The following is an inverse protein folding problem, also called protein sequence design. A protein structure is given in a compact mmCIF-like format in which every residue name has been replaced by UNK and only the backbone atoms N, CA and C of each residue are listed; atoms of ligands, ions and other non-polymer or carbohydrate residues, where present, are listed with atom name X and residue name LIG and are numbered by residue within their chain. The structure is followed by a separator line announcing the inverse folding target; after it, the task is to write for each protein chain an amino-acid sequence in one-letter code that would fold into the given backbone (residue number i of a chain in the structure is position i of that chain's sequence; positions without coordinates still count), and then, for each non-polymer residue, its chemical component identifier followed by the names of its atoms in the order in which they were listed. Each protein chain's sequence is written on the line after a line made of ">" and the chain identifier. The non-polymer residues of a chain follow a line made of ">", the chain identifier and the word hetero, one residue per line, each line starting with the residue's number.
data_IF_644209632123
#
_entry.id   IF_644209632123
#
_cell.length_a   1.000
_cell.length_b   1.000
_cell.length_c   1.000
_cell.angle_alpha   90.00
_cell.angle_beta   90.00
_cell.angle_gamma   90.00
#
_symmetry.space_group_name_H-M   'P 1'
#
loop_
_entity.id
_entity.type
_entity.pdbx_description
1 polymer ?
#
# COMPACT_ATOMS: atom_id res chain seq x y z
N UNK A 1 -66.46 18.35 -26.67
CA UNK A 1 -64.98 17.16 -26.80
C UNK A 1 -64.39 17.21 -25.25
N UNK A 2 -64.70 16.09 -24.76
CA UNK A 2 -64.13 15.68 -23.17
C UNK A 2 -62.69 15.50 -22.49
N UNK A 3 -62.05 16.42 -22.67
CA UNK A 3 -60.34 16.64 -22.42
C UNK A 3 -60.26 14.96 -21.84
N UNK A 4 -59.69 14.18 -22.60
CA UNK A 4 -59.26 12.73 -21.76
C UNK A 4 -58.32 13.20 -20.92
N UNK A 5 -58.96 12.53 -19.36
CA UNK A 5 -58.24 13.07 -18.66
C UNK A 5 -56.55 12.77 -18.43
N UNK A 6 -55.65 13.16 -18.42
CA UNK A 6 -54.28 13.13 -18.34
C UNK A 6 -53.98 12.04 -17.62
N UNK A 7 -53.59 10.39 -17.76
CA UNK A 7 -53.85 9.14 -16.99
C UNK A 7 -51.93 9.71 -16.10
N UNK A 8 -52.46 9.97 -14.85
CA UNK A 8 -51.46 10.01 -13.60
C UNK A 8 -50.88 9.16 -13.46
N UNK A 9 -49.75 8.37 -14.05
CA UNK A 9 -48.89 7.45 -13.96
C UNK A 9 -48.46 7.17 -12.77
N UNK A 10 -48.37 8.01 -11.93
CA UNK A 10 -48.03 7.77 -10.30
C UNK A 10 -48.99 6.98 -9.40
N UNK A 11 -50.59 7.17 -9.89
CA UNK A 11 -51.32 6.28 -9.46
C UNK A 11 -51.34 4.97 -9.59
N UNK A 12 -50.63 4.16 -10.64
CA UNK A 12 -50.75 2.82 -10.96
C UNK A 12 -49.86 2.03 -9.64
N UNK A 13 -50.33 0.62 -9.38
CA UNK A 13 -49.54 0.18 -8.13
C UNK A 13 -48.41 0.00 -8.52
N UNK A 14 -47.69 -0.08 -7.48
CA UNK A 14 -46.28 -0.36 -7.21
C UNK A 14 -45.30 -1.59 -7.96
N UNK A 15 -45.84 -2.27 -8.12
CA UNK A 15 -45.49 -3.28 -8.90
C UNK A 15 -44.89 -3.36 -10.56
N UNK A 16 -46.51 -2.31 -10.83
CA UNK A 16 -46.46 -1.93 -11.92
C UNK A 16 -45.30 -0.51 -12.24
N UNK A 17 -45.70 0.13 -11.54
CA UNK A 17 -44.03 1.40 -11.85
C UNK A 17 -42.67 0.76 -11.63
N UNK A 18 -43.13 0.11 -10.96
CA UNK A 18 -41.14 -0.74 -10.74
C UNK A 18 -40.96 -0.75 -11.66
N UNK A 19 -41.79 -1.85 -12.54
CA UNK A 19 -41.42 -1.97 -13.96
C UNK A 19 -41.26 -1.34 -15.02
N UNK A 20 -42.27 -0.38 -14.87
CA UNK A 20 -42.20 0.89 -15.94
C UNK A 20 -40.79 1.20 -15.84
N UNK A 21 -40.74 1.70 -14.59
CA UNK A 21 -39.43 2.69 -14.14
C UNK A 21 -38.00 1.85 -14.71
N UNK A 22 -38.04 0.40 -14.34
CA UNK A 22 -36.65 -0.02 -14.20
C UNK A 22 -36.40 -0.31 -15.67
N UNK A 23 -37.55 -0.27 -17.03
CA UNK A 23 -36.98 -0.65 -18.06
C UNK A 23 -37.03 0.88 -19.02
N UNK A 24 -37.09 2.07 -18.10
CA UNK A 24 -36.32 2.86 -18.53
C UNK A 24 -35.54 3.61 -17.92
N UNK A 25 -34.82 5.18 -17.85
CA UNK A 25 -34.15 5.61 -17.28
C UNK A 25 -34.53 6.28 -15.78
N UNK A 26 -34.52 5.52 -14.63
CA UNK A 26 -35.45 6.32 -13.81
C UNK A 26 -34.91 7.35 -12.80
N UNK A 27 -33.15 8.37 -13.35
CA UNK A 27 -33.21 9.55 -13.44
C UNK A 27 -33.94 10.10 -13.98
N UNK A 28 -34.47 10.10 -15.39
CA UNK A 28 -35.98 11.07 -15.93
C UNK A 28 -37.07 11.20 -14.50
N UNK A 29 -37.40 9.82 -13.96
CA UNK A 29 -38.46 9.62 -13.31
C UNK A 29 -38.35 10.43 -11.96
N UNK A 30 -37.07 10.65 -11.08
CA UNK A 30 -36.80 11.17 -10.17
C UNK A 30 -36.48 13.05 -10.13
N UNK A 31 -36.59 13.22 -11.61
CA UNK A 31 -36.27 14.70 -11.85
C UNK A 31 -37.55 14.88 -11.92
N UNK A 32 -38.97 14.42 -12.19
CA UNK A 32 -40.23 14.30 -12.22
C UNK A 32 -40.99 15.20 -10.54
N UNK A 33 -39.83 15.12 -9.39
CA UNK A 33 -40.01 15.59 -8.57
C UNK A 33 -41.55 15.56 -7.37
N UNK A 34 -42.11 14.03 -8.41
CA UNK A 34 -42.89 13.65 -7.33
C UNK A 34 -42.50 12.02 -6.21
N UNK A 35 -43.25 12.84 -5.19
CA UNK A 35 -42.94 12.23 -3.84
C UNK A 35 -43.18 10.20 -4.37
N UNK A 36 -43.98 9.78 -4.41
CA UNK A 36 -44.13 8.40 -4.73
C UNK A 36 -43.20 7.91 -5.41
N UNK A 37 -42.97 8.48 -6.48
CA UNK A 37 -41.69 8.13 -7.40
C UNK A 37 -40.28 7.64 -6.61
N UNK A 38 -40.19 9.00 -6.24
CA UNK A 38 -38.74 9.27 -5.30
C UNK A 38 -39.38 7.80 -3.89
N UNK A 39 -39.94 7.99 -2.72
CA UNK A 39 -40.17 7.01 -2.09
C UNK A 39 -39.88 5.32 -3.20
N UNK A 40 -40.33 5.20 -4.31
CA UNK A 40 -40.14 3.92 -4.92
C UNK A 40 -39.48 3.58 -5.70
N UNK A 41 -38.34 4.50 -6.04
CA UNK A 41 -37.18 4.31 -6.37
C UNK A 41 -36.19 4.20 -5.29
N UNK A 42 -36.42 4.26 -4.43
CA UNK A 42 -35.58 4.15 -2.41
C UNK A 42 -35.79 2.61 -2.59
N UNK A 43 -36.53 1.94 -2.73
CA UNK A 43 -36.99 0.59 -2.29
C UNK A 43 -35.69 -0.41 -3.22
N UNK A 44 -35.76 -1.43 -2.10
CA UNK A 44 -34.83 -2.76 -2.30
C UNK A 44 -35.31 -3.30 -3.60
N UNK A 45 -37.07 -3.42 -3.97
CA UNK A 45 -37.54 -4.17 -5.09
C UNK A 45 -36.96 -3.51 -6.11
N UNK A 46 -37.44 -1.74 -6.23
CA UNK A 46 -37.61 -1.30 -7.51
C UNK A 46 -35.35 -1.64 -7.72
N UNK A 47 -34.76 -1.58 -6.80
CA UNK A 47 -33.29 -1.98 -6.93
C UNK A 47 -32.61 -3.33 -7.61
N UNK A 48 -33.36 -4.31 -7.34
CA UNK A 48 -33.23 -5.68 -7.79
C UNK A 48 -33.86 -5.51 -9.06
N UNK A 49 -35.20 -5.32 -8.81
CA UNK A 49 -35.75 -4.99 -10.52
C UNK A 49 -34.70 -4.26 -11.65
N UNK A 50 -34.46 -2.93 -11.19
CA UNK A 50 -33.22 -1.99 -12.26
C UNK A 50 -32.25 -2.67 -12.80
N UNK A 51 -31.40 -3.67 -11.60
CA UNK A 51 -30.01 -4.24 -11.41
C UNK A 51 -30.10 -5.02 -12.14
N UNK A 52 -31.46 -5.98 -12.34
CA UNK A 52 -31.90 -7.21 -13.86
C UNK A 52 -32.11 -6.36 -15.07
N UNK A 53 -32.82 -5.24 -15.25
CA UNK A 53 -32.69 -4.71 -16.41
C UNK A 53 -31.26 -4.40 -16.93
N UNK A 54 -30.23 -3.52 -15.99
CA UNK A 54 -28.96 -3.31 -16.37
C UNK A 54 -28.41 -4.72 -16.94
N UNK A 55 -28.30 -5.32 -16.07
CA UNK A 55 -27.78 -6.91 -16.27
C UNK A 55 -28.45 -7.56 -17.82
N UNK A 56 -29.48 -7.68 -17.88
CA UNK A 56 -30.17 -8.26 -19.09
C UNK A 56 -29.72 -7.37 -20.01
N UNK A 57 -29.58 -5.74 -20.44
CA UNK A 57 -28.89 -5.52 -21.40
C UNK A 57 -27.67 -5.36 -21.83
N UNK A 58 -26.65 -5.45 -20.44
CA UNK A 58 -25.12 -5.23 -20.59
C UNK A 58 -25.03 -6.97 -21.13
N UNK A 59 -24.33 -7.44 -21.89
CA UNK A 59 -24.19 -8.79 -22.59
C UNK A 59 -23.12 -9.27 -21.81
N UNK A 60 -23.69 -9.33 -20.65
CA UNK A 60 -22.63 -10.11 -19.50
C UNK A 60 -21.97 -11.03 -19.88
N UNK A 61 -20.72 -11.52 -19.59
CA UNK A 61 -19.73 -12.84 -19.86
C UNK A 61 -20.30 -13.76 -18.90
N UNK A 62 -20.92 -14.97 -19.82
CA UNK A 62 -20.91 -16.02 -18.61
C UNK A 62 -20.30 -17.32 -19.62
N UNK A 63 -19.11 -17.76 -18.49
CA UNK A 63 -18.98 -17.54 -16.95
C UNK A 63 -18.02 -16.10 -17.06
N UNK A 64 -18.12 -15.64 -16.23
CA UNK A 64 -16.95 -14.32 -16.12
C UNK A 64 -15.71 -15.16 -15.52
N UNK A 65 -14.85 -14.76 -16.14
CA UNK A 65 -13.76 -15.17 -16.14
C UNK A 65 -12.19 -14.70 -15.98
N UNK A 66 -12.20 -13.04 -15.87
CA UNK A 66 -11.23 -12.13 -15.87
C UNK A 66 -11.51 -11.41 -14.91
N UNK A 67 -10.55 -10.42 -14.31
CA UNK A 67 -10.74 -9.35 -13.63
C UNK A 67 -11.76 -8.53 -14.49
N UNK A 68 -11.53 -7.67 -15.82
CA UNK A 68 -11.91 -6.99 -16.86
C UNK A 68 -13.63 -7.78 -16.78
N UNK A 69 -13.75 -8.65 -17.05
CA UNK A 69 -14.94 -9.30 -16.77
C UNK A 69 -16.16 -8.63 -15.38
N UNK A 70 -15.34 -8.67 -14.33
CA UNK A 70 -15.66 -8.03 -12.83
C UNK A 70 -15.67 -6.91 -13.22
N UNK A 71 -14.78 -6.14 -13.64
CA UNK A 71 -14.89 -4.29 -14.14
C UNK A 71 -15.73 -4.04 -15.15
N UNK A 72 -15.65 -4.66 -15.73
CA UNK A 72 -17.30 -4.88 -17.35
C UNK A 72 -18.63 -4.76 -16.07
N UNK A 73 -19.02 -5.65 -15.56
CA UNK A 73 -19.92 -6.04 -14.73
C UNK A 73 -20.22 -4.73 -13.95
N UNK A 74 -19.32 -4.34 -12.96
CA UNK A 74 -19.31 -3.31 -12.37
C UNK A 74 -19.50 -1.80 -12.91
N UNK A 75 -18.88 -1.91 -14.00
CA UNK A 75 -19.52 -0.06 -15.00
C UNK A 75 -20.69 -0.35 -15.39
N UNK A 76 -20.91 -1.82 -16.06
CA UNK A 76 -22.33 -1.81 -16.82
C UNK A 76 -23.24 -1.45 -15.95
N UNK A 77 -23.51 -2.31 -14.49
CA UNK A 77 -24.60 -3.01 -14.22
C UNK A 77 -24.90 -2.07 -12.25
N UNK A 78 -23.56 -2.23 -11.98
CA UNK A 78 -23.29 -1.29 -10.49
C UNK A 78 -23.11 0.16 -10.65
N UNK A 79 -22.20 0.63 -11.82
CA UNK A 79 -21.90 1.91 -11.44
C UNK A 79 -23.14 2.63 -11.70
N UNK A 80 -24.24 2.72 -12.85
CA UNK A 80 -25.17 3.15 -12.80
C UNK A 80 -26.25 3.39 -11.71
N UNK A 81 -26.55 2.09 -11.23
CA UNK A 81 -27.01 2.21 -9.95
C UNK A 81 -26.24 3.01 -8.41
N UNK A 82 -25.13 3.17 -8.63
CA UNK A 82 -24.56 3.88 -7.78
C UNK A 82 -24.37 5.71 -8.01
N UNK A 83 -24.04 6.15 -8.97
CA UNK A 83 -24.80 7.24 -10.30
C UNK A 83 -25.87 7.67 -9.83
N UNK A 84 -26.97 7.08 -9.32
CA UNK A 84 -28.30 7.21 -9.34
C UNK A 84 -28.30 7.92 -7.84
N UNK A 85 -27.85 7.18 -6.57
CA UNK A 85 -28.05 7.45 -5.78
C UNK A 85 -26.69 8.19 -5.14
N UNK A 86 -25.54 9.01 -5.66
CA UNK A 86 -24.87 9.27 -5.70
C UNK A 86 -23.46 8.52 -4.72
N UNK A 87 -23.73 7.62 -4.17
CA UNK A 87 -22.92 6.69 -3.67
C UNK A 87 -22.99 5.14 -4.48
N UNK A 88 -21.78 3.60 -3.76
CA UNK A 88 -22.40 2.59 -3.00
C UNK A 88 -23.04 2.34 -2.63
N UNK A 89 -23.42 3.24 -1.43
CA UNK A 89 -24.67 2.97 -0.18
C UNK A 89 -25.89 2.32 -0.34
N UNK A 90 -26.33 2.07 -1.47
CA UNK A 90 -27.34 1.72 -1.97
C UNK A 90 -27.46 -0.38 -2.11
N UNK A 91 -25.72 -0.72 -1.93
CA UNK A 91 -25.07 -2.25 -1.82
C UNK A 91 -24.98 -2.37 -0.47
N UNK A 92 -26.08 -3.02 0.08
CA UNK A 92 -26.33 -3.61 1.52
C UNK A 92 -26.54 -4.73 1.65
N UNK A 93 -26.67 -5.71 2.67
CA UNK A 93 -27.27 -6.77 2.98
C UNK A 93 -28.33 -6.97 2.73
N UNK A 94 -28.86 -6.37 3.14
CA UNK A 94 -30.80 -6.62 2.65
C UNK A 94 -30.77 -6.53 0.84
N UNK A 95 -30.11 -5.79 0.20
CA UNK A 95 -30.43 -5.57 -1.17
C UNK A 95 -29.66 -7.57 -1.92
N UNK A 96 -28.33 -8.00 -1.33
CA UNK A 96 -28.41 -8.88 -1.30
C UNK A 96 -29.12 -10.33 -0.99
N UNK A 97 -29.38 -10.32 -0.15
CA UNK A 97 -30.33 -11.13 0.49
C UNK A 97 -31.64 -11.28 -0.61
N UNK A 98 -32.31 -9.85 -1.33
CA UNK A 98 -33.48 -9.54 -1.62
C UNK A 98 -33.00 -10.50 -3.30
N UNK A 99 -32.27 -9.97 -3.62
CA UNK A 99 -31.66 -10.65 -5.08
C UNK A 99 -31.41 -11.64 -4.94
N UNK A 100 -31.13 -12.47 -4.27
CA UNK A 100 -30.52 -14.37 -3.85
C UNK A 100 -32.18 -14.53 -3.53
N UNK A 101 -33.52 -14.26 -3.23
CA UNK A 101 -34.66 -14.59 -2.82
C UNK A 101 -35.13 -14.46 -4.37
N UNK A 102 -35.57 -13.42 -5.09
CA UNK A 102 -35.83 -12.95 -6.14
C UNK A 102 -35.30 -13.95 -7.44
N UNK A 103 -34.14 -13.94 -7.66
CA UNK A 103 -33.29 -13.93 -8.75
C UNK A 103 -32.03 -14.74 -8.49
N UNK A 104 -32.07 -15.99 -7.78
CA UNK A 104 -30.48 -16.33 -7.89
C UNK A 104 -29.69 -16.64 -8.95
N UNK A 105 -30.20 -16.90 -10.05
CA UNK A 105 -29.11 -17.02 -11.21
C UNK A 105 -28.23 -15.86 -11.16
N UNK A 106 -29.26 -14.70 -11.76
CA UNK A 106 -28.20 -13.06 -11.46
C UNK A 106 -27.87 -12.74 -10.57
N UNK A 107 -27.98 -13.06 -9.17
CA UNK A 107 -27.10 -13.23 -8.50
C UNK A 107 -25.57 -13.80 -8.76
N UNK A 108 -25.53 -15.15 -9.02
CA UNK A 108 -24.83 -16.20 -9.45
C UNK A 108 -23.65 -15.23 -10.48
N UNK A 109 -24.34 -15.04 -11.40
CA UNK A 109 -23.52 -13.90 -12.38
C UNK A 109 -23.15 -12.57 -11.56
N UNK A 110 -23.57 -11.69 -10.67
CA UNK A 110 -23.46 -10.52 -10.22
C UNK A 110 -22.61 -10.72 -9.36
N UNK A 111 -22.30 -11.87 -8.57
CA UNK A 111 -21.63 -12.19 -7.56
C UNK A 111 -19.82 -11.72 -7.23
N UNK A 112 -18.99 -12.04 -8.50
CA UNK A 112 -17.37 -11.53 -8.18
C UNK A 112 -18.24 -9.66 -8.22
N UNK A 113 -18.81 -9.39 -8.97
CA UNK A 113 -18.76 -7.73 -8.98
C UNK A 113 -19.38 -7.13 -7.71
N UNK A 114 -20.47 -7.82 -7.65
CA UNK A 114 -20.84 -7.46 -5.99
C UNK A 114 -19.78 -7.93 -4.71
N UNK A 115 -19.26 -8.76 -5.07
CA UNK A 115 -18.26 -8.90 -4.09
C UNK A 115 -17.06 -7.93 -4.42
N UNK A 116 -16.28 -7.78 -5.16
CA UNK A 116 -15.67 -6.65 -5.71
C UNK A 116 -16.04 -5.49 -4.94
N UNK A 117 -17.24 -4.81 -5.43
CA UNK A 117 -17.36 -3.77 -5.13
C UNK A 117 -17.90 -3.06 -3.34
N UNK A 118 -18.40 -4.66 -2.93
CA UNK A 118 -18.24 -4.97 -1.14
C UNK A 118 -16.75 -4.48 -0.27
N UNK A 119 -15.79 -5.33 -1.47
CA UNK A 119 -14.57 -5.43 -0.36
C UNK A 119 -14.28 -4.09 -0.86
N UNK A 120 -14.04 -3.09 -1.89
CA UNK A 120 -13.25 -2.54 -2.47
C UNK A 120 -14.05 -0.81 -1.48
N UNK A 121 -15.09 -1.11 -0.81
CA UNK A 121 -15.87 -0.03 0.07
C UNK A 121 -15.68 -0.76 1.67
N UNK A 122 -15.05 -1.25 1.78
CA UNK A 122 -14.51 -1.96 3.41
C UNK A 122 -16.22 -2.17 3.61
N UNK A 123 -16.65 -3.02 3.14
CA UNK A 123 -18.66 -3.67 3.88
C UNK A 123 -17.82 -5.38 3.97
N UNK A 124 -17.27 -5.90 4.97
CA UNK A 124 -17.44 -6.94 5.23
C UNK A 124 -18.51 -8.32 5.34
N UNK A 125 -18.97 -7.27 5.97
CA UNK A 125 -21.04 -8.00 6.29
C UNK A 125 -21.57 -8.39 4.85
N UNK A 126 -21.52 -7.42 3.94
CA UNK A 126 -21.91 -7.41 2.59
C UNK A 126 -21.56 -8.46 2.00
N UNK A 127 -19.44 -8.21 1.89
CA UNK A 127 -19.05 -9.23 1.01
C UNK A 127 -19.67 -11.00 1.82
N UNK A 128 -19.54 -10.60 3.00
CA UNK A 128 -19.58 -11.91 3.71
C UNK A 128 -21.17 -12.51 3.26
N UNK A 129 -21.96 -11.95 2.97
CA UNK A 129 -23.36 -12.20 2.45
C UNK A 129 -23.68 -12.57 1.06
N UNK A 130 -22.45 -11.79 0.16
CA UNK A 130 -22.37 -12.71 -1.24
C UNK A 130 -21.84 -13.42 -1.35
N UNK A 131 -20.50 -13.66 -0.39
CA UNK A 131 -20.32 -15.47 -0.28
C UNK A 131 -21.47 -16.21 -0.02
N UNK A 132 -22.01 -16.05 1.29
CA UNK A 132 -23.00 -17.28 1.76
C UNK A 132 -24.65 -17.19 1.04
N UNK A 133 -24.68 -16.46 -0.14
CA UNK A 133 -25.99 -16.18 -0.74
C UNK A 133 -25.40 -17.16 -1.89
N UNK A 134 -24.37 -17.60 -2.15
CA UNK A 134 -23.97 -18.15 -3.59
C UNK A 134 -23.72 -19.55 -3.44
N UNK A 135 -24.63 -20.26 -3.66
CA UNK A 135 -24.31 -22.20 -3.51
C UNK A 135 -22.98 -22.59 -4.17
N UNK A 136 -22.27 -22.89 -3.13
CA UNK A 136 -20.61 -23.47 -4.07
C UNK A 136 -19.96 -22.16 -4.33
N UNK A 137 -19.55 -21.19 -3.74
CA UNK A 137 -18.97 -19.76 -4.60
C UNK A 137 -17.94 -19.82 -3.77
N UNK A 138 -17.07 -20.43 -4.16
CA UNK A 138 -15.55 -20.94 -3.95
C UNK A 138 -14.22 -19.66 -3.35
N UNK A 139 -13.78 -19.10 -3.19
CA UNK A 139 -12.55 -18.15 -3.21
C UNK A 139 -11.39 -18.13 -3.70
N UNK A 140 -11.37 -19.83 -3.74
CA UNK A 140 -9.94 -20.41 -4.17
C UNK A 140 -10.39 -20.00 -5.65
N UNK A 141 -11.57 -19.54 -6.21
CA UNK A 141 -11.50 -19.38 -8.08
C UNK A 141 -11.37 -17.79 -8.33
N UNK A 142 -11.33 -16.86 -7.65
CA UNK A 142 -10.57 -15.59 -7.30
C UNK A 142 -9.27 -15.66 -7.60
N UNK A 143 -8.76 -15.46 -9.29
CA UNK A 143 -7.56 -15.99 -9.28
C UNK A 143 -6.85 -14.59 -8.90
N UNK A 144 -5.61 -14.97 -8.42
CA UNK A 144 -4.39 -14.23 -7.86
C UNK A 144 -4.37 -12.93 -8.63
N UNK A 145 -4.74 -12.77 -9.78
CA UNK A 145 -4.98 -11.35 -10.40
C UNK A 145 -6.06 -10.48 -9.72
N UNK A 146 -7.08 -10.59 -9.23
CA UNK A 146 -7.88 -10.38 -8.65
C UNK A 146 -7.95 -9.99 -7.18
N UNK A 147 -7.71 -11.08 -6.68
CA UNK A 147 -6.76 -10.37 -5.43
C UNK A 147 -6.05 -9.16 -5.30
N UNK A 148 -5.16 -9.45 -6.51
CA UNK A 148 -3.69 -8.29 -6.83
C UNK A 148 -4.06 -7.39 -6.79
N UNK A 149 -5.11 -7.31 -7.88
CA UNK A 149 -5.97 -5.65 -7.91
C UNK A 149 -6.72 -5.00 -7.02
N UNK A 150 -7.57 -5.80 -5.90
CA UNK A 150 -8.30 -5.40 -4.78
C UNK A 150 -7.12 -4.94 -3.78
N UNK A 151 -6.08 -5.99 -3.83
CA UNK A 151 -5.03 -5.03 -2.40
C UNK A 151 -4.36 -3.53 -3.23
N UNK A 152 -4.29 -4.06 -4.37
CA UNK A 152 -3.63 -2.52 -4.80
C UNK A 152 -4.18 -1.37 -4.82
N UNK A 153 -5.51 -1.41 -4.88
CA UNK A 153 -6.83 -0.63 -4.46
C UNK A 153 -6.99 0.40 -3.63
N UNK A 154 -7.24 -1.17 -2.49
CA UNK A 154 -7.84 -1.09 -0.96
C UNK A 154 -6.70 -2.07 -0.02
N UNK A 155 -5.50 -1.89 0.04
CA UNK A 155 -4.34 -2.61 1.19
C UNK A 155 -5.13 -1.91 2.32
N UNK A 156 -5.61 -3.55 2.70
CA UNK A 156 -6.02 -3.16 4.27
C UNK A 156 -6.14 -5.05 4.50
N UNK A 157 -5.45 -5.33 5.90
CA UNK A 157 -5.21 -5.75 7.13
C UNK A 157 -6.92 -7.41 6.97
N UNK A 158 -7.66 -6.21 7.40
CA UNK A 158 -9.17 -6.78 7.63
C UNK A 158 -9.22 -7.65 6.40
N UNK A 159 -9.53 -7.66 5.05
CA UNK A 159 -9.63 -7.90 3.76
C UNK A 159 -8.86 -9.13 4.07
N UNK A 160 -7.35 -9.01 4.04
CA UNK A 160 -6.41 -10.09 4.08
C UNK A 160 -7.08 -10.95 5.02
N UNK A 161 -7.68 -11.23 6.01
CA UNK A 161 -8.01 -12.02 7.38
C UNK A 161 -9.21 -12.36 6.72
N UNK A 162 -9.97 -11.74 6.24
CA UNK A 162 -11.38 -11.69 5.23
C UNK A 162 -11.01 -13.19 4.61
N UNK A 163 -10.31 -13.09 3.27
CA UNK A 163 -10.14 -13.79 2.74
C UNK A 163 -9.78 -14.79 3.08
N UNK A 164 -8.70 -14.85 3.92
CA UNK A 164 -8.14 -16.34 4.89
C UNK A 164 -8.89 -16.65 5.53
N UNK A 165 -10.11 -16.23 6.22
CA UNK A 165 -11.24 -16.72 6.76
C UNK A 165 -12.01 -17.79 5.50
N UNK A 166 -12.58 -16.82 4.45
CA UNK A 166 -13.76 -17.50 3.70
C UNK A 166 -12.49 -18.86 2.68
N UNK A 167 -11.16 -19.09 2.70
CA UNK A 167 -10.59 -20.25 2.25
C UNK A 167 -9.89 -19.84 1.22
N UNK A 168 -9.17 -18.99 1.07
CA UNK A 168 -7.93 -18.01 0.62
C UNK A 168 -6.48 -18.73 1.28
N UNK A 169 -5.95 -19.93 0.65
CA UNK A 169 -4.05 -20.41 0.77
C UNK A 169 -3.52 -19.02 0.67
N UNK A 170 -3.06 -17.91 1.29
CA UNK A 170 -1.71 -17.25 0.65
C UNK A 170 -0.45 -17.84 0.50
N UNK A 171 -0.37 -18.80 1.42
CA UNK A 171 1.43 -19.91 0.82
C UNK A 171 1.04 -20.10 -0.17
N UNK A 172 0.35 -20.58 -0.82
CA UNK A 172 -0.11 -21.61 -2.51
C UNK A 172 -0.16 -20.00 -3.69
N UNK A 173 -1.03 -19.06 -3.20
CA UNK A 173 -0.86 -17.60 -3.90
C UNK A 173 0.83 -17.31 -4.05
N UNK A 174 1.00 -17.12 -2.92
CA UNK A 174 2.62 -16.38 -3.01
C UNK A 174 3.95 -17.61 -4.04
N UNK A 175 3.94 -18.86 -3.51
CA UNK A 175 4.80 -19.87 -4.47
C UNK A 175 4.16 -20.24 -5.82
N UNK A 176 2.86 -19.22 -6.37
CA UNK A 176 3.37 -18.95 -7.99
C UNK A 176 3.56 -18.07 -8.02
N UNK A 177 4.25 -17.11 -7.71
CA UNK A 177 4.81 -15.66 -7.63
C UNK A 177 3.80 -14.66 -8.28
N UNK A 178 2.33 -15.01 -8.33
CA UNK A 178 1.37 -13.97 -8.95
C UNK A 178 0.37 -13.17 -8.17
N UNK A 179 0.72 -13.17 -7.05
CA UNK A 179 -0.60 -12.64 -5.82
C UNK A 179 0.66 -11.19 -4.98
N UNK A 180 1.61 -11.75 -4.85
CA UNK A 180 2.42 -10.80 -4.07
C UNK A 180 3.81 -10.31 -4.63
N UNK A 181 4.10 -9.44 -6.15
CA UNK A 181 5.11 -9.08 -6.67
C UNK A 181 5.45 -7.59 -5.88
N UNK A 182 6.43 -7.66 -6.23
CA UNK A 182 7.63 -6.24 -5.66
C UNK A 182 7.17 -4.85 -5.85
N UNK A 183 5.84 -4.74 -6.62
CA UNK A 183 5.62 -3.62 -6.88
C UNK A 183 4.42 -3.32 -5.81
N UNK A 184 3.89 -4.36 -5.77
CA UNK A 184 2.50 -4.34 -4.34
C UNK A 184 3.42 -4.28 -3.31
N UNK A 185 4.20 -5.22 -3.03
CA UNK A 185 5.17 -5.10 -1.50
C UNK A 185 6.00 -3.71 -1.55
N UNK A 186 6.86 -3.18 -2.67
CA UNK A 186 6.90 -2.03 -2.74
C UNK A 186 5.84 -0.41 -2.39
N UNK A 187 4.86 -0.96 -2.50
CA UNK A 187 3.50 -0.18 -2.51
C UNK A 187 3.24 0.27 -0.70
N UNK A 188 3.22 -1.04 -0.32
CA UNK A 188 2.90 -1.16 1.61
C UNK A 188 4.15 -0.80 2.19
N UNK A 189 5.56 -0.55 1.57
CA UNK A 189 6.55 -0.39 2.24
C UNK A 189 6.62 1.11 2.63
N UNK A 190 5.86 1.63 1.25
CA UNK A 190 5.87 3.11 0.84
C UNK A 190 4.74 4.00 1.98
N UNK A 191 3.75 3.43 1.65
CA UNK A 191 2.77 3.40 2.62
C UNK A 191 3.28 3.11 4.00
N UNK A 192 4.38 2.28 4.52
CA UNK A 192 4.11 2.36 6.40
C UNK A 192 3.19 0.91 6.60
N UNK A 193 3.16 0.18 5.90
CA UNK A 193 2.21 -0.88 5.83
C UNK A 193 2.54 -2.17 6.75
N UNK A 194 3.34 -2.46 7.64
CA UNK A 194 3.75 -2.73 8.52
C UNK A 194 2.63 -4.23 9.39
N UNK A 195 1.48 -3.60 9.15
CA UNK A 195 0.41 -4.48 9.51
C UNK A 195 0.46 -5.51 8.44
N UNK A 196 0.25 -5.04 7.30
CA UNK A 196 0.23 -6.10 6.09
C UNK A 196 1.53 -6.98 5.61
N UNK A 197 2.67 -6.71 6.00
CA UNK A 197 3.61 -6.80 6.15
C UNK A 197 3.70 -7.95 7.13
N UNK A 198 3.33 -7.70 7.77
CA UNK A 198 3.31 -8.53 9.23
C UNK A 198 1.78 -9.71 8.81
N UNK A 199 1.43 -9.59 8.33
CA UNK A 199 0.61 -10.44 7.80
C UNK A 199 0.91 -11.44 7.00
N UNK A 200 1.71 -11.29 6.23
CA UNK A 200 2.70 -11.95 5.25
C UNK A 200 3.56 -12.82 6.24
N UNK A 201 4.70 -12.00 6.64
CA UNK A 201 5.40 -12.61 7.60
C UNK A 201 4.98 -13.85 8.57
N UNK A 202 3.79 -13.65 9.12
CA UNK A 202 3.09 -14.47 10.26
C UNK A 202 2.51 -16.26 9.44
N UNK A 203 2.81 -16.06 8.13
CA UNK A 203 2.07 -17.18 7.33
C UNK A 203 3.53 -17.78 6.89
N UNK A 204 4.68 -17.31 7.25
CA UNK A 204 5.74 -17.98 6.80
C UNK A 204 6.17 -17.33 5.28
N UNK A 205 5.76 -16.55 4.61
CA UNK A 205 6.31 -15.90 3.08
C UNK A 205 7.51 -14.80 3.44
N UNK A 206 8.03 -15.53 2.70
CA UNK A 206 9.66 -14.46 2.69
C UNK A 206 9.16 -12.99 2.01
N UNK A 207 9.82 -12.16 2.75
CA UNK A 207 9.91 -10.43 2.14
C UNK A 207 11.23 -10.41 1.26
N UNK A 208 11.91 -9.85 0.41
CA UNK A 208 12.25 -9.61 -0.04
C UNK A 208 13.27 -8.18 0.27
N UNK A 209 13.55 -8.60 1.75
CA UNK A 209 13.53 -7.56 2.49
C UNK A 209 15.13 -6.60 1.88
N UNK A 210 16.23 -7.19 1.21
CA UNK A 210 17.26 -6.35 0.51
C UNK A 210 16.37 -5.28 -0.45
N UNK A 211 15.89 -5.77 -1.43
CA UNK A 211 15.40 -4.69 -2.48
C UNK A 211 13.98 -3.91 -1.49
N UNK A 212 13.54 -4.50 -0.71
CA UNK A 212 12.15 -3.24 -0.12
C UNK A 212 13.00 -2.69 0.52
N UNK A 213 14.34 -2.81 1.19
CA UNK A 213 15.02 -1.35 2.40
C UNK A 213 15.15 -0.31 1.32
N UNK A 214 15.64 -0.24 0.35
CA UNK A 214 16.12 0.35 -0.74
C UNK A 214 14.89 1.56 -0.74
N UNK A 215 13.93 1.47 -1.17
CA UNK A 215 12.83 2.61 -1.12
C UNK A 215 12.29 2.34 0.36
N UNK A 216 12.41 1.90 1.25
CA UNK A 216 12.00 1.88 2.60
C UNK A 216 13.08 3.11 3.45
N UNK A 217 14.29 3.73 2.88
CA UNK A 217 15.23 4.19 3.58
C UNK A 217 14.87 6.08 3.32
N UNK A 218 14.12 6.07 2.34
CA UNK A 218 14.13 7.32 1.94
C UNK A 218 12.90 7.60 1.60
N UNK A 219 11.66 7.10 2.23
CA UNK A 219 10.64 7.27 1.68
C UNK A 219 9.39 6.89 3.27
N UNK A 220 9.62 5.97 3.82
CA UNK A 220 9.07 5.09 5.25
C UNK A 220 9.07 5.69 6.56
N UNK A 221 8.65 4.74 7.41
CA UNK A 221 9.00 4.99 8.86
C UNK A 221 9.86 4.86 9.06
N UNK A 222 10.44 4.91 10.56
CA UNK A 222 11.87 3.79 11.18
C UNK A 222 11.16 2.61 11.81
N UNK A 223 9.99 2.73 12.15
CA UNK A 223 8.56 1.09 12.31
C UNK A 223 8.96 0.31 11.31
N UNK A 224 8.67 0.90 10.10
CA UNK A 224 8.61 0.06 9.52
C UNK A 224 10.20 -0.61 8.64
N UNK A 225 10.91 0.05 9.16
CA UNK A 225 12.78 -0.17 8.21
C UNK A 225 12.92 -1.21 9.34
N UNK A 226 12.78 -0.59 10.97
CA UNK A 226 13.03 -1.97 11.99
C UNK A 226 12.22 -3.10 11.55
N UNK A 227 11.26 -2.83 11.26
CA UNK A 227 10.04 -4.15 11.00
C UNK A 227 10.73 -5.07 9.71
N UNK A 228 11.17 -4.56 8.75
CA UNK A 228 11.91 -5.52 7.94
C UNK A 228 13.21 -6.01 8.02
N UNK A 229 14.20 -5.47 8.79
CA UNK A 229 15.35 -5.76 9.08
C UNK A 229 15.26 -7.09 10.45
N UNK A 230 14.21 -6.41 11.36
CA UNK A 230 13.90 -7.92 12.49
C UNK A 230 12.65 -8.83 12.11
N UNK A 231 12.09 -8.77 11.08
CA UNK A 231 11.04 -10.31 10.53
C UNK A 231 11.03 -10.09 9.12
N UNK A 232 10.95 -9.43 8.49
CA UNK A 232 11.09 -9.67 7.13
C UNK A 232 12.40 -10.96 6.53
N UNK A 233 13.33 -10.98 7.69
CA UNK A 233 14.74 -11.69 6.51
C UNK A 233 14.65 -12.79 6.97
N UNK A 234 14.54 -14.08 6.25
CA UNK A 234 14.43 -15.30 6.37
C UNK A 234 16.02 -15.55 6.88
N UNK A 235 16.48 -16.28 7.54
CA UNK A 235 17.75 -16.84 8.02
C UNK A 235 18.77 -17.15 7.08
N UNK A 236 18.63 -16.75 5.61
CA UNK A 236 20.03 -17.05 5.35
C UNK A 236 20.25 -15.81 4.21
N UNK A 237 19.11 -14.19 4.43
CA UNK A 237 19.36 -13.35 3.67
C UNK A 237 19.20 -12.38 4.89
N UNK A 238 19.50 -12.29 6.21
CA UNK A 238 19.08 -11.26 7.03
C UNK A 238 20.46 -10.37 6.80
N UNK A 239 19.71 -8.73 6.98
CA UNK A 239 19.97 -7.74 7.12
C UNK A 239 20.63 -7.29 7.92
N UNK A 240 21.40 -6.94 8.60
CA UNK A 240 22.28 -6.45 9.53
C UNK A 240 21.86 -4.81 10.09
N UNK A 241 22.29 -5.06 11.39
CA UNK A 241 22.09 -3.06 11.58
C UNK A 241 23.31 -2.47 11.20
N UNK A 242 24.57 -3.28 10.77
CA UNK A 242 25.74 -2.61 10.23
C UNK A 242 25.60 -2.63 8.61
N UNK A 243 24.50 -3.31 8.02
CA UNK A 243 24.41 -3.35 6.58
C UNK A 243 23.51 -2.44 5.68
N UNK A 244 22.68 -1.77 7.19
CA UNK A 244 21.62 -0.76 7.55
C UNK A 244 22.44 0.43 7.32
N UNK A 245 23.15 0.61 8.40
CA UNK A 245 23.85 1.47 8.70
C UNK A 245 25.02 2.33 7.10
N UNK A 246 25.53 0.95 6.61
CA UNK A 246 26.25 1.37 5.48
C UNK A 246 25.42 1.59 4.17
N UNK A 247 24.20 1.11 3.86
CA UNK A 247 22.92 1.70 3.10
C UNK A 247 22.44 2.92 3.26
N UNK A 248 22.22 3.13 4.19
CA UNK A 248 21.98 4.74 5.16
C UNK A 248 23.03 5.88 4.91
N UNK A 249 24.09 5.47 4.83
CA UNK A 249 25.56 6.26 4.66
C UNK A 249 25.34 6.75 2.95
N UNK A 250 25.27 5.49 2.28
CA UNK A 250 25.54 5.69 0.67
C UNK A 250 24.30 5.89 0.09
N UNK A 251 22.99 5.94 0.81
CA UNK A 251 21.99 6.74 0.19
C UNK A 251 21.39 7.92 0.69
N UNK A 252 21.68 8.86 -0.53
CA UNK A 252 21.18 10.22 -0.53
C UNK A 252 20.21 10.35 0.04
N UNK A 253 18.82 9.68 -0.24
CA UNK A 253 17.59 9.87 0.00
C UNK A 253 17.44 9.03 1.33
N UNK A 254 18.11 8.93 2.13
CA UNK A 254 17.67 8.27 3.21
C UNK A 254 17.22 9.25 4.22
N UNK A 255 16.20 9.88 5.01
CA UNK A 255 15.63 10.44 5.74
C UNK A 255 16.12 10.39 7.54
N UNK A 256 16.67 11.48 8.08
CA UNK A 256 17.42 12.08 8.94
C UNK A 256 16.26 10.81 10.31
N UNK A 257 15.39 10.71 10.62
CA UNK A 257 14.83 10.16 11.23
C UNK A 257 14.71 8.72 10.97
N UNK A 258 14.70 8.04 10.27
CA UNK A 258 15.02 6.54 9.88
C UNK A 258 16.89 6.55 10.02
N UNK A 259 18.02 7.30 9.60
CA UNK A 259 19.43 7.18 9.99
C UNK A 259 19.21 7.19 11.65
N UNK A 260 18.61 8.51 12.35
CA UNK A 260 19.05 8.25 13.81
C UNK A 260 18.79 6.94 14.59
N UNK A 261 17.32 6.02 13.85
CA UNK A 261 16.59 5.07 14.45
C UNK A 261 18.26 3.84 13.86
N UNK A 262 18.37 3.81 12.63
CA UNK A 262 19.44 3.00 12.11
C UNK A 262 20.91 3.07 13.46
N UNK A 263 21.12 4.15 13.54
CA UNK A 263 22.42 4.07 14.01
C UNK A 263 22.32 4.06 15.57
N UNK A 264 20.96 4.24 16.20
CA UNK A 264 20.47 3.64 17.59
C UNK A 264 20.79 2.08 17.95
N UNK A 265 20.19 1.77 16.96
CA UNK A 265 20.34 0.31 16.68
C UNK A 265 21.48 -0.45 16.46
N UNK A 266 22.46 -0.01 15.92
CA UNK A 266 23.92 -0.55 15.63
C UNK A 266 25.01 -0.46 16.79
N UNK A 267 26.05 -0.96 16.54
CA UNK A 267 26.98 -1.37 17.59
C UNK A 267 27.44 0.13 17.31
N UNK A 268 27.90 0.59 18.84
CA UNK A 268 29.15 1.90 18.77
C UNK A 268 30.00 1.65 18.37
N UNK A 269 30.60 0.74 18.48
CA UNK A 269 31.90 0.29 17.42
C UNK A 269 31.86 0.57 15.74
N UNK A 270 30.68 0.25 15.53
CA UNK A 270 30.63 0.40 13.86
C UNK A 270 30.11 1.07 13.58
N UNK A 271 29.48 2.20 13.89
CA UNK A 271 28.96 3.59 13.70
C UNK A 271 29.95 4.25 13.40
N UNK A 272 31.65 4.07 13.65
CA UNK A 272 31.77 5.09 13.35
C UNK A 272 33.04 4.31 12.39
N UNK A 273 32.97 3.31 12.07
CA UNK A 273 33.70 2.61 10.84
C UNK A 273 32.79 3.04 9.74
N UNK A 274 31.43 3.87 9.18
CA UNK A 274 30.98 4.23 8.06
C UNK A 274 30.67 5.45 8.22
N UNK A 275 31.30 6.47 9.39
CA UNK A 275 31.09 7.67 9.11
C UNK A 275 31.76 7.94 7.83
N UNK A 276 33.11 8.25 7.66
CA UNK A 276 33.64 8.29 6.63
C UNK A 276 33.03 8.18 4.87
N UNK A 277 32.10 7.01 5.05
CA UNK A 277 31.37 6.40 3.84
C UNK A 277 30.37 7.95 3.66
N UNK A 278 29.59 8.58 4.93
CA UNK A 278 28.72 8.99 4.67
C UNK A 278 29.21 10.53 4.52
N UNK A 279 30.50 10.94 4.90
CA UNK A 279 31.32 12.11 4.24
C UNK A 279 31.48 12.01 2.98
N UNK A 280 32.43 10.80 2.72
CA UNK A 280 33.08 10.69 1.13
C UNK A 280 31.80 10.65 0.12
N UNK A 281 30.66 9.70 0.66
CA UNK A 281 29.33 9.73 -0.34
C UNK A 281 29.06 11.20 -0.49
N UNK A 282 28.59 12.27 -0.10
CA UNK A 282 27.99 13.81 0.05
C UNK A 282 29.31 14.83 0.29
N UNK A 283 30.09 14.61 -0.27
CA UNK A 283 31.34 15.53 -0.51
C UNK A 283 30.82 16.85 -1.71
N UNK A 284 29.79 15.74 -2.14
CA UNK A 284 29.22 16.69 -3.94
C UNK A 284 27.77 17.40 -3.44
N UNK A 285 27.70 17.81 -2.62
CA UNK A 285 26.26 19.36 -2.47
C UNK A 285 25.05 19.31 -1.71
N UNK A 286 25.26 18.62 -0.31
CA UNK A 286 23.61 18.40 0.33
C UNK A 286 24.09 18.72 1.79
N UNK A 287 23.36 18.79 2.56
CA UNK A 287 22.80 19.22 3.78
C UNK A 287 22.31 18.53 4.79
N UNK A 288 21.57 17.32 3.88
CA UNK A 288 21.34 16.51 4.42
C UNK A 288 22.54 15.67 4.91
N UNK A 289 23.92 15.27 4.45
CA UNK A 289 25.12 14.23 4.97
C UNK A 289 25.04 15.61 5.94
N UNK A 290 25.25 16.45 6.13
CA UNK A 290 25.76 17.20 7.46
C UNK A 290 24.93 16.78 8.65
N UNK A 291 23.46 16.84 8.70
CA UNK A 291 22.58 16.26 9.83
C UNK A 291 23.40 14.49 9.87
N UNK A 292 23.34 13.83 9.01
CA UNK A 292 23.69 12.52 8.92
C UNK A 292 24.81 12.40 10.13
N UNK A 293 25.80 12.91 9.18
CA UNK A 293 27.26 13.13 10.03
C UNK A 293 27.00 13.44 11.82
N UNK A 294 26.50 14.66 11.96
CA UNK A 294 25.84 15.25 13.03
C UNK A 294 25.20 14.03 14.04
N UNK A 295 24.55 12.90 13.92
CA UNK A 295 23.85 12.06 14.24
C UNK A 295 24.94 11.55 14.69
N UNK A 296 25.94 10.57 13.80
CA UNK A 296 26.84 9.69 14.25
C UNK A 296 27.67 10.49 15.28
N UNK A 297 28.32 11.93 14.86
CA UNK A 297 28.65 12.80 15.90
C UNK A 297 28.11 12.69 17.36
N UNK A 298 27.23 12.89 17.65
CA UNK A 298 26.03 12.97 18.55
C UNK A 298 25.91 11.78 19.56
N UNK A 299 26.47 10.69 18.78
CA UNK A 299 26.21 9.35 20.07
C UNK A 299 27.11 9.17 21.24
N UNK A 300 26.64 8.85 22.26
CA UNK A 300 27.33 8.83 23.45
C UNK A 300 28.67 7.97 23.64
N UNK A 301 28.49 6.46 22.98
CA UNK A 301 29.33 5.86 22.97
C UNK A 301 30.76 6.46 22.07
N UNK A 302 30.51 7.46 20.90
CA UNK A 302 31.37 7.84 19.88
C UNK A 302 33.06 7.95 20.68
N UNK A 303 32.92 8.21 21.83
CA UNK A 303 34.15 8.73 22.34
C UNK A 303 35.30 8.34 21.79
N UNK A 304 35.43 7.44 20.95
CA UNK A 304 36.97 7.27 19.97
C UNK A 304 36.49 7.65 18.54
N UNK A 305 37.14 8.34 18.62
CA UNK A 305 37.49 8.82 17.42
C UNK A 305 38.42 8.47 16.73
N UNK A 306 39.34 7.70 17.51
CA UNK A 306 40.81 7.18 17.50
C UNK A 306 40.08 5.38 16.64
N UNK A 307 38.62 4.86 16.99
CA UNK A 307 38.71 4.07 17.09
C UNK A 307 39.19 3.66 15.30
N UNK A 308 40.09 2.61 15.03
CA UNK A 308 40.86 2.23 13.67
C UNK A 308 39.84 0.88 13.34
N UNK A 309 39.11 0.97 11.57
CA UNK A 309 38.47 0.42 11.20
C UNK A 309 39.32 -1.15 11.43
N UNK A 310 38.72 -2.36 11.03
CA UNK A 310 39.32 -3.63 10.95
C UNK A 310 40.40 -3.26 10.34
N UNK A 311 40.90 -2.49 9.36
CA UNK A 311 42.12 -2.04 8.25
C UNK A 311 43.17 -1.05 9.06
N UNK A 312 43.04 -0.84 10.31
CA UNK A 312 43.78 -0.11 11.06
C UNK A 312 43.67 1.52 11.02
N UNK A 313 42.52 2.32 10.04
CA UNK A 313 42.48 3.43 9.82
C UNK A 313 41.45 4.32 10.70
N UNK A 314 41.63 5.37 10.70
CA UNK A 314 40.62 6.53 11.27
C UNK A 314 39.71 6.91 10.88
N UNK A 315 38.58 7.43 10.62
CA UNK A 315 37.79 7.43 9.57
C UNK A 315 38.35 8.81 8.95
N UNK A 316 38.46 9.61 9.56
CA UNK A 316 39.65 10.83 8.72
C UNK A 316 40.18 10.49 7.61
N UNK A 317 41.57 9.38 7.80
CA UNK A 317 42.07 9.10 6.96
C UNK A 317 41.30 8.29 6.16
N UNK A 318 40.24 7.44 6.19
CA UNK A 318 39.76 6.71 4.89
C UNK A 318 38.84 8.45 3.99
N UNK A 319 37.86 8.67 5.17
CA UNK A 319 37.71 10.24 4.27
C UNK A 319 38.72 10.86 3.37
N UNK A 320 39.75 11.29 3.85
CA UNK A 320 41.23 11.97 3.23
C UNK A 320 41.70 11.20 1.73
N UNK A 321 40.73 9.72 1.82
CA UNK A 321 41.36 9.28 0.30
C UNK A 321 40.28 9.31 -0.27
N UNK A 322 39.27 9.41 -0.28
CA UNK A 322 37.98 10.03 -1.47
C UNK A 322 37.74 10.98 -1.45
N UNK A 323 38.75 12.36 -0.83
CA UNK A 323 38.43 13.61 -0.88
C UNK A 323 38.79 14.47 -2.36
N UNK A 324 38.45 14.91 -3.04
CA UNK A 324 38.77 15.94 -3.94
C UNK A 324 39.27 17.14 -3.63
N UNK A 325 40.63 18.17 -3.90
CA UNK A 325 40.67 19.17 -3.66
C UNK A 325 39.39 20.25 -2.79
N UNK A 326 38.50 20.27 -3.86
CA UNK A 326 37.25 21.33 -3.46
C UNK A 326 36.45 20.86 -2.36
N UNK A 327 36.31 19.46 -2.14
CA UNK A 327 35.62 18.74 -1.30
C UNK A 327 36.22 18.97 0.15
N UNK A 328 37.77 19.55 0.48
CA UNK A 328 38.37 19.61 1.37
C UNK A 328 37.89 20.94 2.16
N UNK A 329 37.98 21.77 1.36
CA UNK A 329 37.37 23.00 2.10
C UNK A 329 35.97 23.33 2.99
N UNK A 330 34.83 22.82 2.05
CA UNK A 330 33.58 21.87 2.65
C UNK A 330 34.01 21.28 4.37
N UNK A 331 35.03 20.82 4.23
CA UNK A 331 34.81 20.08 5.71
C UNK A 331 36.38 20.57 6.55
N UNK A 332 36.76 21.96 6.61
CA UNK A 332 37.34 22.70 6.94
C UNK A 332 36.80 23.26 8.82
N UNK A 333 35.42 22.81 9.02
CA UNK A 333 35.21 22.99 10.59
C UNK A 333 35.46 21.54 11.42
N UNK A 334 35.24 20.19 10.21
CA UNK A 334 35.21 19.18 11.18
C UNK A 334 36.27 18.60 11.41
N UNK A 335 37.43 18.95 10.21
CA UNK A 335 39.18 18.94 10.42
C UNK A 335 39.77 19.70 11.96
N UNK A 336 39.45 20.60 12.00
CA UNK A 336 39.35 21.42 13.30
C UNK A 336 38.92 20.60 14.77
N UNK A 337 37.74 20.46 14.66
CA UNK A 337 37.38 19.94 15.23
C UNK A 337 37.50 18.76 15.98
N UNK A 338 38.14 18.40 14.90
CA UNK A 338 39.34 16.48 15.18
C UNK A 338 40.51 16.53 15.68
N UNK A 339 41.39 17.77 15.31
CA UNK A 339 42.84 18.28 15.86
C UNK A 339 42.05 18.38 17.65
N UNK A 340 41.25 19.35 17.57
CA UNK A 340 40.67 19.95 19.34
C UNK A 340 40.25 18.67 19.95
N UNK A 341 40.11 17.19 19.37
CA UNK A 341 39.70 16.19 20.17
C UNK A 341 41.44 15.18 20.08
N UNK A 342 42.67 15.84 19.80
CA UNK A 342 43.61 15.10 20.41
C UNK A 342 44.18 14.06 19.54
N UNK A 343 43.47 13.82 18.11
CA UNK A 343 44.50 12.97 17.66
C UNK A 343 45.22 13.34 16.12
N UNK A 344 46.23 12.73 16.28
CA UNK A 344 47.19 12.76 15.14
C UNK A 344 47.33 13.22 13.71
N UNK A 345 47.40 14.34 13.27
CA UNK A 345 47.29 14.84 12.32
C UNK A 345 48.76 14.06 10.83
N UNK A 346 49.78 12.94 11.45
CA UNK A 346 51.34 12.59 11.30
C UNK A 346 50.82 11.74 9.74
N UNK A 347 49.18 11.42 9.75
CA UNK A 347 48.93 10.03 8.54
C UNK A 347 47.91 10.66 7.60
N UNK A 348 47.39 12.43 8.18
CA UNK A 348 47.31 13.00 7.10
C UNK A 348 47.53 13.43 5.67
N UNK A 349 47.06 13.57 4.65
CA UNK A 349 47.13 14.25 3.41
C UNK A 349 48.38 15.76 3.92
N UNK A 350 49.11 16.16 3.43
CA UNK A 350 49.69 17.22 3.60
C UNK A 350 49.00 18.53 3.41
N UNK A 351 48.16 18.54 2.84
CA UNK A 351 46.70 19.97 2.18
C UNK A 351 46.25 19.88 3.66
N UNK A 352 45.77 18.96 4.29
CA UNK A 352 44.69 18.50 5.85
C UNK A 352 45.33 18.82 6.80
N UNK A 353 46.91 18.48 6.69
CA UNK A 353 47.81 19.13 7.69
C UNK A 353 48.30 20.12 7.60
N UNK A 354 47.64 20.85 6.56
CA UNK A 354 47.89 22.57 6.58
C UNK A 354 47.02 23.76 6.96
N UNK A 355 45.59 22.97 6.73
CA UNK A 355 44.04 23.41 7.14
C UNK A 355 43.99 23.36 8.80
N UNK A 356 44.97 22.57 9.66
CA UNK A 356 44.94 22.05 10.85
C UNK A 356 45.78 22.77 11.60
N UNK A 357 46.71 23.93 11.05
CA UNK A 357 47.51 24.84 11.48
C UNK A 357 46.54 26.21 11.56
#
# INVERSE_FOLDING_TARGET
>A
MESAAAFDISQLPSLVLIRIISHSDPCIWTQLGNARIGKLVATTSFRCAWVCQLANRSKIPVPVASVNDIIDISRSVLQPVSDMYGSDAWLTDEFVRALAANRPRLLDVLAPALLWSSLLAGRRSTATVVVQSVAGFELTMLECQVIRELLVRQPSLWMLEWLEQNGVDFSELYRGDRCFDMSLLTGWVLGSRTDLLGFLVQHDLHLPVRSLVDYALGVSTPETVEFLVTHGSGHRNALSWSDMLLMACTEASTRIDVFKMIVSKTEPSIVWTFAASCLASHAMLDDGAYKKFSILRSHPEATAWIIRSVRGRTPIQQLCERLTYENITYLSPFIRDYIDLGVSTADMPGILAMLCQ
#
